data_IF_219538263493
#
_entry.id   IF_219538263493
#
_cell.length_a   1.000
_cell.length_b   1.000
_cell.length_c   1.000
_cell.angle_alpha   90.00
_cell.angle_beta   90.00
_cell.angle_gamma   90.00
#
_symmetry.space_group_name_H-M   'P 1'
#
loop_
_entity.id
_entity.type
_entity.pdbx_description
1 polymer ?
#
# COMPACT_ATOMS: atom_id res chain seq x y z
N UNK A 1 23.65 -107.87 -18.52
CA UNK A 1 22.49 -107.21 -17.66
C UNK A 1 22.80 -105.85 -17.66
N UNK A 2 21.64 -105.12 -18.37
CA UNK A 2 20.92 -103.51 -18.39
C UNK A 2 22.27 -102.23 -18.83
N UNK A 3 21.19 -102.16 -20.07
CA UNK A 3 21.14 -100.61 -20.49
C UNK A 3 21.34 -99.44 -19.76
N UNK A 4 21.98 -98.60 -21.02
CA UNK A 4 21.20 -97.19 -21.57
C UNK A 4 21.20 -96.27 -20.46
N UNK A 5 21.86 -94.64 -20.94
CA UNK A 5 21.53 -93.38 -20.88
C UNK A 5 20.88 -92.60 -20.02
N UNK A 6 21.42 -91.66 -19.65
CA UNK A 6 20.31 -90.48 -19.66
C UNK A 6 21.50 -89.14 -19.03
N UNK A 7 21.66 -88.40 -19.61
CA UNK A 7 21.95 -86.80 -19.03
C UNK A 7 21.28 -86.36 -17.85
N UNK A 8 21.97 -85.17 -17.31
CA UNK A 8 21.09 -83.98 -17.15
C UNK A 8 21.88 -83.54 -16.41
N UNK A 9 21.98 -82.07 -16.84
CA UNK A 9 23.16 -80.17 -16.67
C UNK A 9 21.63 -80.11 -16.01
N UNK A 10 22.03 -79.71 -14.49
CA UNK A 10 21.49 -78.90 -13.23
C UNK A 10 21.66 -77.28 -13.57
N UNK A 11 20.89 -76.69 -14.13
CA UNK A 11 20.44 -74.96 -14.35
C UNK A 11 20.53 -74.57 -13.11
N UNK A 12 21.50 -73.98 -12.91
CA UNK A 12 21.36 -72.57 -11.36
C UNK A 12 20.22 -71.59 -11.69
N UNK A 13 19.26 -71.36 -10.79
CA UNK A 13 18.63 -70.00 -11.11
C UNK A 13 19.05 -69.22 -10.16
N UNK A 14 19.20 -67.98 -10.79
CA UNK A 14 19.39 -67.09 -9.73
C UNK A 14 17.88 -66.04 -9.75
N UNK A 15 16.85 -66.36 -8.30
CA UNK A 15 15.94 -65.79 -8.51
C UNK A 15 16.57 -64.18 -8.47
N UNK A 16 16.08 -63.34 -9.70
CA UNK A 16 16.19 -61.68 -9.48
C UNK A 16 15.01 -61.17 -9.12
N UNK A 17 15.32 -60.26 -7.64
CA UNK A 17 14.24 -59.85 -7.46
C UNK A 17 13.83 -58.55 -8.17
N UNK A 18 13.07 -58.01 -8.92
CA UNK A 18 13.13 -56.79 -9.45
C UNK A 18 12.26 -56.02 -8.34
N UNK A 19 12.21 -55.52 -7.44
CA UNK A 19 11.66 -54.44 -6.69
C UNK A 19 10.67 -53.29 -7.63
N UNK A 20 9.72 -53.58 -7.86
CA UNK A 20 9.11 -51.94 -9.19
C UNK A 20 8.87 -51.04 -8.12
N UNK A 21 9.69 -50.00 -8.25
CA UNK A 21 9.03 -48.24 -7.56
C UNK A 21 8.48 -48.07 -8.86
N UNK A 22 6.68 -48.48 -8.16
CA UNK A 22 5.79 -47.65 -9.42
C UNK A 22 6.09 -45.61 -9.11
N UNK A 23 6.43 -44.99 -9.76
CA UNK A 23 6.20 -43.79 -9.82
C UNK A 23 5.18 -43.35 -9.02
N UNK A 24 5.76 -42.80 -8.03
CA UNK A 24 4.19 -42.02 -7.36
C UNK A 24 3.91 -40.70 -8.34
N UNK A 25 2.61 -40.68 -8.88
CA UNK A 25 2.44 -39.88 -9.91
C UNK A 25 1.85 -38.94 -8.63
N UNK A 26 2.88 -37.97 -7.96
CA UNK A 26 1.79 -36.99 -7.27
C UNK A 26 0.63 -36.36 -8.32
N UNK A 27 -0.16 -36.01 -8.23
CA UNK A 27 -1.26 -35.62 -8.47
C UNK A 27 -1.29 -34.01 -8.67
N UNK A 28 -0.67 -33.64 -9.67
CA UNK A 28 0.13 -32.12 -9.70
C UNK A 28 -1.51 -31.46 -9.95
N UNK A 29 -1.49 -30.82 -8.89
CA UNK A 29 -2.63 -29.47 -8.89
C UNK A 29 -2.42 -28.59 -9.63
N UNK A 30 -3.96 -27.84 -9.91
CA UNK A 30 -3.90 -27.29 -11.89
C UNK A 30 -3.52 -25.55 -11.00
N UNK A 31 -2.58 -25.49 -11.15
CA UNK A 31 -2.66 -23.76 -10.77
C UNK A 31 -3.82 -22.62 -11.20
N UNK A 32 -4.31 -21.96 -9.86
CA UNK A 32 -5.51 -21.42 -9.86
C UNK A 32 -5.93 -20.40 -9.29
N UNK A 33 -6.48 -19.31 -9.38
CA UNK A 33 -6.64 -18.05 -8.55
C UNK A 33 -8.48 -17.73 -8.29
N UNK A 34 -8.76 -17.74 -7.51
CA UNK A 34 -10.17 -17.29 -7.04
C UNK A 34 -9.91 -15.98 -6.38
N UNK A 35 -10.91 -14.84 -6.61
CA UNK A 35 -11.06 -13.70 -6.16
C UNK A 35 -12.37 -13.38 -6.34
N UNK A 36 -12.96 -12.24 -5.66
CA UNK A 36 -14.21 -11.93 -5.77
C UNK A 36 -13.91 -10.47 -5.99
N UNK A 37 -15.02 -9.14 -6.38
CA UNK A 37 -15.28 -8.44 -5.86
C UNK A 37 -15.01 -7.85 -4.77
N UNK A 38 -14.48 -6.65 -4.17
CA UNK A 38 -14.38 -6.47 -2.82
C UNK A 38 -13.68 -4.84 -2.58
N UNK A 39 -14.04 -4.43 -1.64
CA UNK A 39 -13.46 -3.34 -1.47
C UNK A 39 -12.07 -3.16 -0.60
N UNK A 40 -11.06 -1.79 -1.13
CA UNK A 40 -9.75 -1.99 -0.59
C UNK A 40 -10.05 -1.53 1.21
N UNK A 41 -9.56 -2.63 1.97
CA UNK A 41 -9.95 -2.30 3.60
C UNK A 41 -8.47 -2.38 4.49
N UNK A 42 -8.05 -1.12 4.66
CA UNK A 42 -6.88 -1.16 4.96
C UNK A 42 -5.30 -1.12 4.50
N UNK A 43 -5.99 -0.78 3.69
CA UNK A 43 -4.61 -0.92 2.36
C UNK A 43 -4.60 -2.28 1.99
N UNK A 44 -5.40 -3.38 2.05
CA UNK A 44 -5.33 -4.13 1.73
C UNK A 44 -6.58 -4.97 0.70
N UNK A 45 -5.97 -6.20 -0.22
CA UNK A 45 -7.13 -6.83 -0.50
C UNK A 45 -6.63 -8.09 -0.43
N UNK A 46 -7.54 -9.37 -0.27
CA UNK A 46 -7.65 -10.98 -0.16
C UNK A 46 -8.31 -11.72 -1.30
N UNK A 47 -7.17 -12.33 -1.69
CA UNK A 47 -7.53 -13.26 -2.11
C UNK A 47 -7.94 -14.35 -1.67
N UNK A 48 -8.99 -15.26 -1.95
CA UNK A 48 -10.07 -16.22 -1.49
C UNK A 48 -9.32 -17.44 -1.70
N UNK A 49 -8.71 -17.73 -2.80
CA UNK A 49 -8.29 -19.71 -2.90
C UNK A 49 -7.11 -19.42 -4.14
N UNK A 50 -5.83 -19.85 -4.07
CA UNK A 50 -4.75 -19.69 -4.65
C UNK A 50 -4.41 -21.15 -4.56
N UNK A 51 -3.98 -21.66 -5.80
CA UNK A 51 -3.49 -23.44 -6.13
C UNK A 51 -2.47 -23.03 -6.71
N UNK A 52 -1.07 -23.35 -5.94
CA UNK A 52 0.21 -22.95 -6.64
C UNK A 52 0.83 -24.37 -6.86
N UNK A 53 2.08 -24.53 -7.69
CA UNK A 53 2.76 -25.68 -8.10
C UNK A 53 4.02 -25.39 -7.42
N UNK A 54 4.05 -25.19 -6.33
CA UNK A 54 5.70 -25.02 -5.54
C UNK A 54 5.32 -23.32 -4.76
N UNK A 55 6.60 -22.79 -4.31
CA UNK A 55 6.24 -21.55 -3.91
C UNK A 55 6.28 -20.53 -4.87
N UNK A 56 5.54 -19.59 -4.51
CA UNK A 56 5.42 -18.34 -5.42
C UNK A 56 4.56 -17.07 -4.70
N UNK A 57 4.07 -16.33 -5.77
CA UNK A 57 3.86 -15.14 -5.30
C UNK A 57 2.42 -14.90 -5.84
N UNK A 58 1.99 -14.22 -4.58
CA UNK A 58 0.37 -13.42 -5.34
C UNK A 58 0.60 -11.89 -5.96
N UNK A 59 0.45 -11.33 -6.92
CA UNK A 59 0.66 -10.25 -7.00
C UNK A 59 -0.27 -9.33 -7.68
N UNK A 60 -0.82 -8.07 -7.01
CA UNK A 60 -1.60 -7.30 -7.61
C UNK A 60 -1.29 -6.32 -8.39
N UNK A 61 -1.59 -6.11 -9.62
CA UNK A 61 -1.70 -4.93 -10.53
C UNK A 61 -3.00 -4.25 -10.69
N UNK A 62 -2.75 -2.62 -10.80
CA UNK A 62 -3.53 -1.98 -11.52
C UNK A 62 -3.83 -2.25 -13.10
N UNK A 63 -4.94 -1.78 -13.39
CA UNK A 63 -5.47 -1.84 -14.59
C UNK A 63 -4.61 -0.77 -15.93
N UNK A 64 -4.34 -1.03 -16.85
CA UNK A 64 -3.58 -0.15 -17.96
C UNK A 64 -4.48 -0.86 -18.91
N UNK A 65 -5.00 -0.22 -19.73
CA UNK A 65 -5.48 -0.49 -21.67
C UNK A 65 -5.90 -1.84 -21.49
N UNK A 66 -6.83 -2.36 -20.44
CA UNK A 66 -7.31 -3.28 -20.10
C UNK A 66 -6.80 -5.07 -20.17
N UNK A 67 -5.51 -4.40 -19.55
CA UNK A 67 -4.62 -5.42 -19.10
C UNK A 67 -3.70 -5.23 -17.94
N UNK A 68 -3.23 -6.03 -17.38
CA UNK A 68 -2.31 -5.90 -16.02
C UNK A 68 -1.52 -4.78 -16.15
N UNK A 69 -1.35 -3.56 -15.58
CA UNK A 69 -0.06 -2.64 -15.63
C UNK A 69 0.60 -2.78 -14.49
N UNK A 70 0.59 -1.66 -13.45
CA UNK A 70 1.56 -1.23 -12.26
C UNK A 70 1.28 -2.59 -11.28
N UNK A 71 2.01 -2.67 -10.50
CA UNK A 71 2.37 -3.69 -9.56
C UNK A 71 2.01 -2.70 -8.65
N UNK A 72 1.06 -3.28 -7.40
CA UNK A 72 0.37 -2.56 -6.29
C UNK A 72 1.22 -3.05 -5.22
N UNK A 73 1.13 -4.16 -5.28
CA UNK A 73 1.74 -5.25 -4.10
C UNK A 73 1.39 -6.28 -3.97
N UNK A 74 2.52 -7.31 -3.70
CA UNK A 74 2.48 -8.81 -3.69
C UNK A 74 2.59 -9.36 -1.95
N UNK A 75 2.30 -10.81 -2.13
CA UNK A 75 2.53 -11.79 -1.04
C UNK A 75 2.87 -13.05 -1.47
N UNK A 76 3.66 -13.95 -0.57
CA UNK A 76 3.98 -14.98 -0.96
C UNK A 76 3.39 -15.83 -0.50
N UNK A 77 3.04 -17.14 -1.30
CA UNK A 77 2.49 -18.50 -1.54
C UNK A 77 3.11 -19.56 -1.72
N UNK A 78 2.38 -20.73 -0.75
CA UNK A 78 3.25 -22.03 -0.51
C UNK A 78 2.77 -22.61 -1.43
N UNK A 79 3.79 -23.71 -1.79
CA UNK A 79 3.01 -24.92 -2.79
C UNK A 79 1.99 -25.41 -2.16
N UNK A 80 0.68 -26.22 -3.10
CA UNK A 80 -0.79 -26.14 -2.70
C UNK A 80 -1.64 -25.23 -2.66
N UNK A 81 -2.48 -25.44 -1.89
CA UNK A 81 -3.70 -24.55 -1.47
C UNK A 81 -3.33 -23.58 -0.34
N UNK A 82 -3.74 -22.73 -0.60
CA UNK A 82 -3.74 -21.51 0.09
C UNK A 82 -4.96 -20.54 -0.10
N UNK A 83 -5.54 -20.14 1.02
CA UNK A 83 -6.15 -19.95 1.20
C UNK A 83 -6.43 -18.06 2.05
N UNK A 84 -7.27 -17.05 1.73
CA UNK A 84 -7.30 -15.96 2.36
C UNK A 84 -5.92 -15.28 1.86
N UNK A 85 -5.18 -15.42 1.31
CA UNK A 85 -3.93 -14.54 0.96
C UNK A 85 -4.29 -13.42 1.29
N UNK A 86 -3.90 -12.33 1.68
CA UNK A 86 -3.84 -11.03 2.38
C UNK A 86 -2.76 -10.36 1.46
N UNK A 87 -2.82 -9.12 0.74
CA UNK A 87 -2.35 -8.60 -0.03
C UNK A 87 -1.94 -6.90 0.59
N UNK A 88 -1.13 -6.24 0.65
CA UNK A 88 -1.08 -4.94 0.71
C UNK A 88 -0.78 -4.41 -0.22
N UNK A 89 -2.01 -3.27 -0.60
CA UNK A 89 -1.53 -2.53 -1.71
C UNK A 89 -1.18 -1.17 -1.73
N UNK A 90 -0.65 -0.80 -2.72
CA UNK A 90 -0.86 0.96 -3.01
C UNK A 90 -2.69 1.46 -3.63
N UNK A 91 -3.14 1.94 -2.36
CA UNK A 91 -4.79 2.24 -2.90
C UNK A 91 -4.47 3.05 -3.40
N UNK A 92 -3.06 4.19 -3.50
CA UNK A 92 -2.97 5.81 -3.86
C UNK A 92 -3.08 5.46 -5.54
N UNK A 93 -2.75 4.16 -6.24
CA UNK A 93 -2.46 4.13 -7.62
C UNK A 93 -3.42 2.56 -7.95
N UNK A 94 -4.55 2.81 -7.30
CA UNK A 94 -5.45 1.77 -7.49
C UNK A 94 -6.19 2.17 -8.36
N UNK A 95 -6.85 1.38 -9.26
CA UNK A 95 -8.09 1.54 -10.71
C UNK A 95 -9.19 0.61 -10.34
N UNK A 96 -10.53 1.17 -10.58
CA UNK A 96 -11.73 0.41 -10.60
C UNK A 96 -11.75 -1.51 -10.72
N UNK A 97 -10.80 -1.79 -11.52
CA UNK A 97 -10.60 -3.16 -12.07
C UNK A 97 -8.99 -3.24 -11.43
N UNK A 98 -8.82 -4.77 -10.46
CA UNK A 98 -7.38 -4.61 -10.52
C UNK A 98 -7.46 -6.57 -11.38
N UNK A 99 -5.83 -6.45 -11.45
CA UNK A 99 -5.29 -8.06 -11.46
C UNK A 99 -5.00 -8.30 -10.43
N UNK A 100 -5.50 -9.91 -10.16
CA UNK A 100 -4.06 -10.75 -9.69
C UNK A 100 -4.16 -11.75 -10.53
N UNK A 101 -2.32 -11.86 -10.01
CA UNK A 101 -1.91 -12.90 -11.16
C UNK A 101 -0.64 -13.43 -10.32
N UNK A 102 -0.48 -15.19 -10.23
CA UNK A 102 0.12 -15.88 -9.64
C UNK A 102 1.66 -15.99 -10.80
N UNK A 103 3.08 -15.88 -9.99
CA UNK A 103 3.98 -15.95 -10.06
C UNK A 103 4.62 -16.79 -9.58
N UNK A 104 5.85 -17.63 -10.27
CA UNK A 104 7.04 -18.60 -9.62
C UNK A 104 7.88 -17.90 -8.59
N UNK A 105 7.91 -18.34 -7.51
CA UNK A 105 9.02 -18.21 -6.60
C UNK A 105 10.26 -18.98 -7.08
N UNK A 106 11.25 -18.40 -7.83
CA UNK A 106 12.59 -18.59 -8.72
C UNK A 106 13.78 -17.68 -8.21
N UNK A 107 14.61 -18.49 -8.45
CA UNK A 107 15.85 -17.76 -7.96
C UNK A 107 16.46 -18.09 -6.57
N UNK A 108 16.21 -16.58 -5.67
CA UNK A 108 16.28 -16.98 -4.31
C UNK A 108 15.40 -16.90 -3.54
N UNK A 109 14.98 -17.99 -3.16
CA UNK A 109 13.70 -18.42 -2.42
C UNK A 109 13.50 -17.43 -1.27
N UNK A 110 12.14 -17.26 -1.42
CA UNK A 110 11.35 -15.86 -0.66
C UNK A 110 11.54 -14.91 -0.61
N UNK A 111 11.92 -14.38 -1.98
CA UNK A 111 12.85 -12.81 -2.57
C UNK A 111 11.74 -12.85 -3.91
N UNK A 112 10.96 -11.81 -4.08
CA UNK A 112 10.18 -11.32 -5.11
C UNK A 112 11.13 -10.63 -6.26
N UNK A 113 11.56 -11.55 -7.24
CA UNK A 113 12.82 -11.02 -8.36
C UNK A 113 11.99 -10.71 -9.87
N UNK A 114 10.65 -9.70 -9.46
CA UNK A 114 10.05 -9.64 -11.03
C UNK A 114 10.11 -7.72 -11.29
N UNK A 115 10.64 -7.63 -12.55
CA UNK A 115 10.40 -8.71 -13.58
C UNK A 115 11.58 -8.58 -14.26
N UNK A 116 12.91 -7.94 -13.67
CA UNK A 116 14.11 -8.67 -14.10
C UNK A 116 14.43 -9.86 -13.48
N UNK A 117 14.15 -9.84 -13.35
CA UNK A 117 14.66 -11.69 -12.39
C UNK A 117 14.23 -12.90 -12.72
N UNK A 118 13.96 -14.26 -12.37
CA UNK A 118 13.51 -15.39 -12.70
C UNK A 118 12.00 -15.54 -12.09
N UNK A 119 11.47 -14.67 -11.15
CA UNK A 119 10.16 -14.71 -10.96
C UNK A 119 9.09 -14.80 -12.33
N UNK A 120 8.28 -16.03 -12.72
CA UNK A 120 7.63 -15.70 -14.10
C UNK A 120 6.17 -15.48 -13.68
N UNK A 121 5.33 -14.87 -14.50
CA UNK A 121 3.92 -15.19 -14.42
C UNK A 121 3.80 -17.05 -14.80
N UNK A 122 2.95 -18.13 -14.03
CA UNK A 122 2.60 -19.24 -14.05
C UNK A 122 1.47 -18.98 -15.12
N UNK A 123 1.82 -19.87 -16.21
CA UNK A 123 0.49 -20.19 -17.11
C UNK A 123 0.18 -21.50 -16.72
N UNK A 124 -1.23 -22.03 -17.61
CA UNK A 124 -1.56 -23.47 -17.66
C UNK A 124 -2.78 -23.57 -19.17
N UNK A 125 -2.23 -24.32 -20.22
CA UNK A 125 -2.17 -24.41 -21.17
C UNK A 125 -2.19 -22.65 -22.20
N UNK A 126 -0.94 -22.25 -21.64
CA UNK A 126 -0.38 -21.10 -22.00
C UNK A 126 -1.29 -19.77 -21.99
N UNK A 127 -1.90 -19.58 -21.26
CA UNK A 127 -3.02 -18.47 -20.57
C UNK A 127 -2.38 -18.66 -19.05
N UNK A 128 -1.76 -16.96 -19.19
CA UNK A 128 -1.14 -16.52 -17.81
C UNK A 128 -2.59 -16.46 -16.48
N UNK A 129 -2.37 -17.65 -15.33
CA UNK A 129 -3.50 -17.40 -14.32
C UNK A 129 -3.39 -15.72 -13.54
N UNK A 130 -3.82 -14.74 -14.44
CA UNK A 130 -4.52 -13.72 -14.10
C UNK A 130 -6.29 -13.44 -13.95
N UNK A 131 -7.17 -13.47 -13.53
CA UNK A 131 -8.35 -13.47 -13.48
C UNK A 131 -8.53 -11.49 -12.56
N UNK A 132 -9.43 -11.00 -13.57
CA UNK A 132 -9.61 -9.62 -12.81
C UNK A 132 -10.68 -9.72 -11.77
N UNK A 133 -10.29 -8.30 -11.11
CA UNK A 133 -11.92 -8.19 -9.82
C UNK A 133 -12.21 -6.96 -9.81
N UNK A 134 -13.24 -6.41 -9.35
CA UNK A 134 -13.58 -4.93 -9.16
C UNK A 134 -13.29 -4.45 -7.72
N UNK A 135 -12.75 -3.03 -7.45
CA UNK A 135 -13.08 -2.47 -6.30
C UNK A 135 -14.45 -1.75 -6.27
N UNK A 136 -14.85 -2.18 -5.26
CA UNK A 136 -16.41 -2.09 -4.79
C UNK A 136 -16.43 -0.69 -4.41
N UNK A 137 -15.86 -0.31 -3.12
CA UNK A 137 -15.44 0.72 -2.39
C UNK A 137 -13.80 0.84 -1.49
N UNK A 138 -13.30 1.87 -1.71
CA UNK A 138 -12.17 1.94 -0.99
C UNK A 138 -11.76 3.90 -0.93
N UNK A 139 -10.37 3.75 -0.21
CA UNK A 139 -9.76 4.99 -0.22
C UNK A 139 -8.35 4.95 -0.13
N UNK A 140 -7.77 5.56 -1.14
CA UNK A 140 -6.02 5.91 -1.35
C UNK A 140 -5.75 7.04 -1.14
N UNK A 141 -5.11 7.27 0.25
CA UNK A 141 -4.36 8.55 0.78
C UNK A 141 -3.41 8.51 1.08
N UNK A 142 -2.32 9.69 0.57
CA UNK A 142 -0.91 9.32 0.86
C UNK A 142 -0.80 10.36 2.26
N UNK A 143 0.74 10.31 2.63
CA UNK A 143 1.36 11.43 3.11
C UNK A 143 1.50 12.39 2.66
N UNK A 144 1.00 13.85 3.32
CA UNK A 144 1.09 15.09 2.45
C UNK A 144 1.35 16.49 3.16
N UNK A 145 1.74 17.47 2.71
CA UNK A 145 1.70 18.57 3.37
C UNK A 145 0.16 19.11 3.09
N UNK A 146 -0.44 20.01 3.98
CA UNK A 146 -1.29 20.55 3.82
C UNK A 146 -1.70 22.49 3.05
N UNK A 147 -1.88 22.34 1.56
CA UNK A 147 -1.57 23.46 1.10
C UNK A 147 -2.38 24.56 0.62
N UNK A 148 -2.36 25.25 0.62
CA UNK A 148 -3.31 26.06 0.30
C UNK A 148 -5.20 26.06 0.96
N UNK A 149 -4.69 25.12 2.79
CA UNK A 149 -6.00 25.29 3.54
C UNK A 149 -6.90 23.44 2.90
N UNK A 150 -5.68 22.92 1.83
CA UNK A 150 -6.27 21.74 1.03
C UNK A 150 -5.44 20.39 1.31
N UNK A 151 -6.11 19.35 1.34
CA UNK A 151 -5.76 18.02 1.66
C UNK A 151 -6.07 17.39 0.57
N UNK A 152 -5.30 16.49 -0.41
CA UNK A 152 -5.73 15.40 -1.65
C UNK A 152 -5.89 14.07 -1.25
N UNK A 153 -6.93 13.67 -1.86
CA UNK A 153 -7.29 12.04 -1.60
C UNK A 153 -7.14 11.65 -2.95
N UNK A 154 -6.14 10.97 -3.47
CA UNK A 154 -5.42 10.16 -4.44
C UNK A 154 -6.64 9.36 -5.24
N UNK A 155 -7.21 8.44 -4.29
CA UNK A 155 -8.21 7.68 -4.98
C UNK A 155 -9.45 7.60 -3.93
N UNK A 156 -10.32 7.66 -4.29
CA UNK A 156 -11.81 7.30 -3.80
C UNK A 156 -12.89 6.30 -4.86
N UNK A 157 -12.84 5.16 -4.57
CA UNK A 157 -14.18 4.47 -4.74
C UNK A 157 -15.38 4.60 -3.89
N UNK A 158 -16.41 4.50 -4.89
CA UNK A 158 -17.59 4.90 -4.12
C UNK A 158 -18.67 4.12 -4.60
N UNK A 159 -19.75 3.64 -4.44
CA UNK A 159 -20.88 2.88 -4.86
C UNK A 159 -21.80 3.41 -4.70
N UNK A 160 -22.63 4.14 -5.85
CA UNK A 160 -23.34 5.79 -5.65
C UNK A 160 -22.61 6.87 -5.46
N UNK A 161 -23.21 8.36 -5.60
CA UNK A 161 -22.70 9.06 -4.76
C UNK A 161 -22.28 9.42 -3.32
N UNK A 162 -21.66 10.13 -3.00
CA UNK A 162 -20.85 10.44 -1.47
C UNK A 162 -20.20 11.21 -1.33
N UNK A 163 -19.37 11.28 0.03
CA UNK A 163 -18.42 12.17 0.25
C UNK A 163 -17.19 11.72 0.98
N UNK A 164 -16.28 12.06 0.56
CA UNK A 164 -14.80 11.82 1.15
C UNK A 164 -14.84 13.45 2.23
N UNK A 165 -14.74 12.89 3.50
CA UNK A 165 -14.95 13.69 4.81
C UNK A 165 -13.30 13.31 5.71
N UNK A 166 -12.69 14.87 5.99
CA UNK A 166 -11.57 14.35 6.42
C UNK A 166 -11.76 15.18 8.13
N UNK A 167 -11.18 14.53 8.81
CA UNK A 167 -11.36 14.44 10.15
C UNK A 167 -9.96 14.49 10.57
N UNK A 168 -9.79 15.02 12.12
CA UNK A 168 -8.76 15.31 12.85
C UNK A 168 -8.81 14.16 13.44
N UNK A 169 -7.07 13.71 13.97
CA UNK A 169 -6.93 12.78 15.32
C UNK A 169 -7.25 13.11 16.45
N UNK A 170 -8.06 12.26 17.88
CA UNK A 170 -9.13 12.25 18.46
C UNK A 170 -8.72 10.64 18.82
N UNK A 171 -7.49 10.96 20.28
CA UNK A 171 -7.40 9.90 21.02
C UNK A 171 -7.20 8.28 20.14
N UNK A 172 -6.67 8.52 18.74
CA UNK A 172 -5.74 7.42 17.99
C UNK A 172 -6.71 7.30 17.09
N UNK A 173 -7.92 8.10 16.98
CA UNK A 173 -9.26 7.57 16.11
C UNK A 173 -9.69 8.53 15.74
N UNK A 174 -10.81 8.60 14.40
CA UNK A 174 -11.22 9.78 13.65
C UNK A 174 -12.42 10.53 14.44
N UNK A 175 -11.66 12.16 14.51
CA UNK A 175 -12.39 13.11 15.59
C UNK A 175 -13.15 13.85 14.88
N UNK A 176 -12.88 15.58 15.30
CA UNK A 176 -13.98 16.37 14.73
C UNK A 176 -13.62 16.64 13.21
N UNK A 177 -14.39 16.80 12.02
CA UNK A 177 -14.70 16.80 10.72
C UNK A 177 -13.71 18.31 10.56
N UNK A 178 -12.90 18.70 9.68
CA UNK A 178 -12.42 19.50 9.23
C UNK A 178 -12.71 19.96 7.81
N UNK A 179 -13.16 19.04 6.81
CA UNK A 179 -13.86 19.61 5.60
C UNK A 179 -14.12 18.18 5.07
N UNK A 180 -14.93 18.35 3.77
CA UNK A 180 -15.77 17.51 2.92
C UNK A 180 -15.56 17.40 1.52
N UNK A 181 -15.78 16.96 0.50
CA UNK A 181 -16.13 17.12 -0.71
C UNK A 181 -17.02 15.91 -1.34
N UNK A 182 -17.60 16.67 -2.07
CA UNK A 182 -18.38 15.21 -3.04
C UNK A 182 -17.15 14.22 -3.95
N UNK A 183 -18.04 13.11 -3.79
CA UNK A 183 -17.62 12.02 -4.81
C UNK A 183 -19.06 11.64 -5.41
N UNK A 184 -18.60 11.00 -6.66
CA UNK A 184 -19.34 9.86 -7.66
C UNK A 184 -19.24 8.59 -7.50
N UNK A 185 -20.24 7.98 -7.95
CA UNK A 185 -20.44 6.81 -8.42
C UNK A 185 -18.95 5.95 -8.99
N UNK A 186 -18.13 4.89 -8.49
CA UNK A 186 -17.17 4.92 -9.26
C UNK A 186 -15.24 5.35 -8.64
N UNK A 187 -14.77 5.54 -9.50
CA UNK A 187 -13.75 5.62 -9.08
C UNK A 187 -13.50 7.46 -9.47
N UNK A 188 -12.89 8.29 -8.17
CA UNK A 188 -12.42 9.13 -8.39
C UNK A 188 -10.92 9.65 -8.07
N UNK A 189 -10.28 10.51 -8.76
CA UNK A 189 -9.54 10.73 -8.50
C UNK A 189 -8.51 12.30 -7.98
N UNK A 190 -7.65 12.38 -7.42
CA UNK A 190 -7.45 13.45 -6.60
C UNK A 190 -8.27 14.74 -6.27
N UNK A 191 -8.91 13.90 -5.86
CA UNK A 191 -10.07 14.91 -5.06
C UNK A 191 -9.55 15.67 -3.81
N UNK A 192 -9.93 17.08 -3.75
CA UNK A 192 -8.99 18.07 -3.41
C UNK A 192 -10.30 18.29 -2.20
N UNK A 193 -9.77 18.55 -1.05
CA UNK A 193 -10.52 18.63 -0.02
C UNK A 193 -10.28 19.78 0.80
N UNK A 194 -10.98 20.75 0.90
CA UNK A 194 -10.62 22.31 1.86
C UNK A 194 -11.24 21.68 3.21
N UNK A 195 -10.36 22.38 4.23
CA UNK A 195 -10.56 22.03 5.51
C UNK A 195 -10.23 23.19 6.08
N UNK A 196 -10.35 23.15 7.23
CA UNK A 196 -10.29 23.93 8.45
C UNK A 196 -8.51 23.78 8.83
N UNK A 197 -7.52 24.09 8.64
CA UNK A 197 -6.07 23.59 9.03
C UNK A 197 -5.92 23.93 10.21
N UNK A 198 -6.74 25.02 10.65
CA UNK A 198 -6.52 25.79 12.26
C UNK A 198 -6.54 24.73 13.79
N UNK A 199 -7.54 23.56 13.24
CA UNK A 199 -7.76 22.26 13.72
C UNK A 199 -7.17 21.16 13.14
N UNK A 200 -6.24 21.32 12.24
CA UNK A 200 -5.59 19.97 11.80
C UNK A 200 -4.31 19.38 13.04
N UNK A 201 -4.16 18.09 12.81
CA UNK A 201 -3.75 16.97 13.99
C UNK A 201 -2.60 16.86 12.75
N UNK A 202 -1.69 16.53 13.72
CA UNK A 202 -0.13 15.67 12.76
C UNK A 202 -0.83 14.04 12.11
N UNK A 203 -1.80 13.70 12.46
CA UNK A 203 -2.59 12.54 12.11
C UNK A 203 -4.25 13.09 11.77
N UNK A 204 -4.21 12.79 10.38
CA UNK A 204 -5.60 12.89 9.57
C UNK A 204 -6.18 12.14 9.48
N UNK A 205 -7.91 11.87 9.22
CA UNK A 205 -8.22 10.58 8.58
C UNK A 205 -9.12 10.91 7.34
N UNK A 206 -8.87 10.28 6.15
CA UNK A 206 -10.17 10.49 5.25
C UNK A 206 -11.13 9.09 5.24
N UNK A 207 -12.02 9.75 5.61
CA UNK A 207 -13.46 8.45 5.75
C UNK A 207 -14.55 8.76 4.47
N UNK A 208 -15.05 7.90 4.01
CA UNK A 208 -15.68 7.72 3.14
C UNK A 208 -17.42 7.40 3.67
N UNK A 209 -18.35 8.59 3.05
CA UNK A 209 -19.39 8.73 3.47
C UNK A 209 -20.43 8.24 2.34
N UNK A 210 -21.69 7.41 2.37
CA UNK A 210 -22.55 7.74 1.38
C UNK A 210 -23.52 9.18 1.39
N UNK A 211 -23.89 9.70 0.62
CA UNK A 211 -24.94 10.65 0.11
C UNK A 211 -26.13 10.06 0.11
N UNK A 212 -26.73 10.25 1.56
CA UNK A 212 -28.34 9.93 1.55
C UNK A 212 -29.32 10.98 1.91
N UNK A 213 -30.32 10.72 1.84
CA UNK A 213 -31.60 11.48 1.93
C UNK A 213 -31.49 12.78 0.58
N UNK A 214 -30.87 14.39 0.90
CA UNK A 214 -31.13 14.88 0.03
C UNK A 214 -29.74 15.12 -0.67
N UNK A 215 -30.03 14.42 -2.27
CA UNK A 215 -28.75 14.11 -2.76
C UNK A 215 -27.97 15.55 -3.08
N UNK A 216 -26.86 15.66 -3.08
CA UNK A 216 -25.87 16.85 -2.50
C UNK A 216 -26.01 17.97 -2.10
N UNK A 217 -26.29 17.25 -0.91
CA UNK A 217 -26.23 18.23 0.44
C UNK A 217 -25.23 16.48 1.51
N UNK A 218 -24.67 17.98 2.68
CA UNK A 218 -23.88 16.66 3.31
C UNK A 218 -24.40 16.87 4.97
N UNK A 219 -25.05 15.78 5.34
CA UNK A 219 -25.92 15.63 6.34
C UNK A 219 -25.14 15.06 7.56
N UNK A 220 -24.21 14.74 7.89
CA UNK A 220 -23.94 14.03 8.91
C UNK A 220 -23.24 15.03 9.97
N UNK A 221 -23.14 14.62 11.32
CA UNK A 221 -23.36 13.03 11.88
C UNK A 221 -25.13 12.89 12.44
N UNK A 222 -25.96 14.23 12.48
CA UNK A 222 -27.28 14.52 12.39
C UNK A 222 -28.23 13.97 11.81
N UNK A 223 -28.26 13.26 10.69
CA UNK A 223 -28.66 13.03 9.59
C UNK A 223 -28.14 12.02 8.76
N UNK A 224 -29.15 11.32 7.67
CA UNK A 224 -28.98 11.03 6.59
C UNK A 224 -27.69 9.62 5.97
N UNK A 225 -26.55 10.54 6.17
CA UNK A 225 -25.31 10.50 5.90
C UNK A 225 -24.44 9.66 6.42
N UNK A 226 -24.19 8.36 6.15
CA UNK A 226 -23.30 7.37 7.04
C UNK A 226 -21.89 7.13 6.58
N UNK A 227 -21.14 6.60 7.27
CA UNK A 227 -19.30 5.85 7.42
C UNK A 227 -19.91 4.72 6.21
N UNK A 228 -19.06 4.34 5.08
CA UNK A 228 -19.32 3.55 4.51
C UNK A 228 -18.21 2.17 5.25
N UNK A 229 -18.91 0.87 4.95
CA UNK A 229 -18.29 0.34 5.68
C UNK A 229 -18.54 -1.07 5.15
N UNK A 230 -17.23 -2.23 5.09
CA UNK A 230 -16.73 -3.69 4.51
C UNK A 230 -16.97 -4.56 6.40
N UNK A 231 -18.56 -4.92 6.09
CA UNK A 231 -18.70 -5.43 7.31
C UNK A 231 -18.78 -4.38 8.89
N UNK A 232 -18.11 -4.28 9.65
CA UNK A 232 -18.28 -3.82 10.89
C UNK A 232 -17.44 -2.67 10.89
N UNK A 233 -15.87 -2.70 9.64
CA UNK A 233 -14.83 -1.84 9.54
C UNK A 233 -15.24 -0.52 8.49
N UNK A 234 -15.43 0.92 9.09
CA UNK A 234 -15.58 2.14 8.47
C UNK A 234 -13.99 2.06 7.75
N UNK A 235 -14.48 2.36 6.58
CA UNK A 235 -13.14 3.28 4.93
C UNK A 235 -12.89 4.40 5.56
N UNK A 236 -12.17 4.47 6.72
CA UNK A 236 -10.96 5.45 7.06
C UNK A 236 -9.63 5.31 7.23
N UNK A 237 -8.78 5.28 6.32
CA UNK A 237 -7.18 5.13 6.36
C UNK A 237 -6.63 6.62 7.02
N UNK A 238 -5.84 6.25 7.56
CA UNK A 238 -5.18 7.32 8.47
C UNK A 238 -3.98 7.67 7.19
N UNK A 239 -3.37 9.33 7.29
CA UNK A 239 -2.48 9.95 7.08
C UNK A 239 -1.57 10.79 7.67
N UNK A 240 -0.59 11.05 7.25
CA UNK A 240 0.49 12.25 8.28
C UNK A 240 0.48 13.32 7.08
N UNK A 241 0.37 14.27 8.43
CA UNK A 241 0.86 15.65 7.64
C UNK A 241 1.76 15.98 7.88
N UNK A 242 2.48 16.18 6.80
CA UNK A 242 3.84 16.51 6.78
C UNK A 242 4.49 17.89 6.70
N UNK A 243 3.41 19.32 6.51
CA UNK A 243 3.49 20.28 6.41
C UNK A 243 2.49 21.25 6.57
N UNK A 244 2.66 22.28 6.58
CA UNK A 244 1.08 23.09 6.66
C UNK A 244 0.53 23.05 7.76
N UNK A 245 0.76 22.78 8.64
CA UNK A 245 -0.19 22.68 10.60
C UNK A 245 0.51 23.84 10.97
N UNK A 246 -0.44 24.58 11.43
CA UNK A 246 -0.68 25.42 12.60
C UNK A 246 0.87 25.40 12.98
N UNK A 247 1.95 26.86 13.26
CA UNK A 247 3.21 26.73 14.03
C UNK A 247 2.39 26.30 15.58
N UNK A 248 2.68 25.29 16.51
CA UNK A 248 2.58 26.07 17.85
C UNK A 248 4.05 26.23 18.03
N UNK A 249 4.20 27.64 18.46
CA UNK A 249 5.15 28.26 18.91
C UNK A 249 5.35 28.06 20.51
N UNK A 250 6.34 27.59 21.03
CA UNK A 250 6.59 27.14 22.03
C UNK A 250 6.11 28.39 23.06
N UNK A 251 5.64 27.67 23.93
CA UNK A 251 4.93 28.88 24.74
C UNK A 251 6.20 29.71 25.71
N UNK A 252 6.45 31.18 25.25
CA UNK A 252 7.54 31.47 26.11
C UNK A 252 7.34 31.90 27.31
N UNK A 253 7.91 30.62 27.70
CA UNK A 253 7.16 30.51 29.43
C UNK A 253 8.17 31.63 30.33
N UNK A 254 7.78 32.67 30.42
CA UNK A 254 7.92 34.08 31.01
C UNK A 254 7.89 33.10 32.69
N UNK A 255 9.12 33.34 33.12
CA UNK A 255 9.58 33.23 34.18
C UNK A 255 10.57 32.21 34.91
N UNK A 256 12.31 32.91 34.15
CA UNK A 256 13.21 33.01 34.70
C UNK A 256 13.75 33.83 35.40
N UNK A 257 13.97 34.45 36.82
CA UNK A 257 14.61 35.74 36.93
C UNK A 257 15.66 35.95 36.21
N UNK A 258 16.11 37.33 35.64
CA UNK A 258 17.37 37.73 35.19
C UNK A 258 18.12 37.53 35.74
N UNK A 259 18.91 36.73 35.66
CA UNK A 259 20.63 36.27 35.83
C UNK A 259 21.11 37.17 35.01
N UNK A 260 22.57 38.35 35.89
CA UNK A 260 22.86 39.03 34.82
C UNK A 260 23.86 38.40 33.17
N UNK A 261 23.35 38.71 32.71
CA UNK A 261 24.40 38.17 31.49
C UNK A 261 25.22 39.48 31.71
N UNK A 262 26.91 38.84 31.92
CA UNK A 262 27.88 39.51 31.85
C UNK A 262 28.31 40.10 30.24
N UNK A 263 28.36 41.32 30.14
CA UNK A 263 28.43 42.04 28.79
C UNK A 263 29.72 41.67 28.59
N UNK A 264 30.60 40.93 27.79
CA UNK A 264 31.99 41.17 27.56
C UNK A 264 32.24 42.38 27.00
N UNK A 265 32.49 43.21 27.09
CA UNK A 265 32.80 44.60 26.01
C UNK A 265 34.22 44.81 25.26
N UNK A 266 34.28 43.91 24.45
CA UNK A 266 36.01 44.63 23.57
C UNK A 266 35.61 45.83 23.84
N UNK A 267 36.58 46.64 24.76
CA UNK A 267 36.47 47.80 24.57
C UNK A 267 37.82 48.04 23.20
N UNK A 268 37.10 49.08 22.00
CA UNK A 268 37.93 49.46 20.86
C UNK A 268 38.35 50.70 21.57
N UNK A 269 39.49 51.08 22.17
CA UNK A 269 39.84 52.36 22.87
C UNK A 269 39.94 53.73 21.66
N UNK A 270 39.48 54.58 21.78
CA UNK A 270 39.38 55.81 20.78
C UNK A 270 40.73 56.73 21.67
N UNK A 271 41.44 57.50 21.44
CA UNK A 271 42.31 58.45 21.75
C UNK A 271 42.89 59.26 20.65
N UNK A 272 42.48 60.26 20.88
CA UNK A 272 42.84 61.84 19.61
C UNK A 272 44.31 62.38 20.17
N UNK A 273 44.98 62.35 18.80
CA UNK A 273 46.02 63.26 18.83
C UNK A 273 46.26 63.30 17.17
N UNK A 274 46.15 64.48 16.07
CA UNK A 274 46.42 65.51 16.06
C UNK A 274 47.21 66.28 14.86
N UNK A 275 46.86 67.21 14.22
CA UNK A 275 47.45 68.25 13.15
C UNK A 275 47.96 67.51 11.77
N UNK A 276 47.48 68.10 10.82
CA UNK A 276 48.56 68.78 9.69
C UNK A 276 47.73 68.19 8.29
N UNK A 277 47.79 69.32 7.64
CA UNK A 277 47.61 69.04 6.26
C UNK A 277 48.48 68.49 5.45
N UNK A 278 48.38 67.84 4.17
CA UNK A 278 48.37 68.61 2.71
C UNK A 278 47.55 68.29 1.49
N UNK A 279 46.55 68.76 0.54
CA UNK A 279 46.68 68.44 -0.80
C UNK A 279 47.54 67.31 -1.18
N UNK A 280 46.98 66.30 -2.01
CA UNK A 280 47.28 66.72 -4.11
C UNK A 280 46.20 65.62 -4.35
N UNK A 281 45.61 65.41 -5.13
CA UNK A 281 45.25 65.46 -6.83
C UNK A 281 45.73 64.36 -7.70
N UNK A 282 44.74 63.86 -8.25
CA UNK A 282 44.72 63.39 -9.55
C UNK A 282 45.81 62.10 -10.07
N UNK A 283 44.58 60.99 -10.36
CA UNK A 283 44.56 60.46 -11.43
C UNK A 283 44.94 59.51 -11.99
N UNK A 284 44.63 58.49 -12.82
CA UNK A 284 43.43 57.85 -13.58
C UNK A 284 43.02 56.38 -13.19
#
# INVERSE_FOLDING_TARGET
>A
MTRYIRQLAGLGIALMLVLALAPWASAQMTPSVSVSDQPIVKGMVVVEKVVSNGPGWIVIHAQKDGKPGPILGYSPVADGENTNVTVEIDATQATSTLYVMLHTDAGQMGTFEFPNGPDVPVKVNDQVVTPPFQVTFGVGVADQPISGGKVTVAKVFSQGPGWIVIHAQKDGKPGPILGYSPVADGENANVAVEIDATKATPTLYAMLHTDAGQMGTFEFPNGPDVPVKAGDQVITPPFQVTGGLPMTLPTAGGGAPLAPFLLVAVGGLALVSGLGLTLARRAR
#
